data_IF_435513549354
#
_entry.id   IF_435513549354
#
_cell.length_a   1.000
_cell.length_b   1.000
_cell.length_c   1.000
_cell.angle_alpha   90.00
_cell.angle_beta   90.00
_cell.angle_gamma   90.00
#
_symmetry.space_group_name_H-M   'P 1'
#
loop_
_entity.id
_entity.type
_entity.pdbx_description
1 polymer ?
#
# COMPACT_ATOMS: atom_id res chain seq x y z
N UNK A 1 21.20 -6.49 0.25
CA UNK A 1 20.35 -7.59 1.15
C UNK A 1 18.86 -7.94 1.53
N UNK A 2 18.72 -9.19 1.48
CA UNK A 2 17.65 -9.42 1.32
C UNK A 2 16.70 -9.06 2.39
N UNK A 3 15.24 -8.69 3.01
CA UNK A 3 15.27 -8.53 4.52
C UNK A 3 14.73 -9.66 4.85
N UNK A 4 15.17 -9.82 5.99
CA UNK A 4 14.62 -10.64 6.81
C UNK A 4 12.87 -10.86 7.24
N UNK A 5 12.54 -12.30 7.00
CA UNK A 5 11.01 -12.49 6.64
C UNK A 5 10.36 -12.39 5.52
N UNK A 6 10.58 -11.51 4.37
CA UNK A 6 10.38 -11.35 3.08
C UNK A 6 10.83 -12.59 2.20
N UNK A 7 10.30 -13.56 2.22
CA UNK A 7 10.46 -14.35 1.94
C UNK A 7 9.80 -15.05 0.52
N UNK A 8 10.58 -16.05 -0.24
CA UNK A 8 10.02 -16.14 -1.64
C UNK A 8 8.56 -16.96 -1.51
N UNK A 9 7.76 -17.33 -0.55
CA UNK A 9 6.81 -17.76 -0.22
C UNK A 9 6.09 -16.75 0.21
N UNK A 10 6.39 -15.64 1.08
CA UNK A 10 5.79 -14.51 1.42
C UNK A 10 5.43 -13.38 0.56
N UNK A 11 6.31 -13.18 -0.16
CA UNK A 11 6.13 -12.61 -1.84
C UNK A 11 5.40 -12.86 -2.78
N UNK A 12 4.90 -14.19 -3.09
CA UNK A 12 3.87 -14.72 -3.37
C UNK A 12 2.81 -14.85 -2.86
N UNK A 13 2.57 -14.58 -1.79
CA UNK A 13 1.49 -14.71 -0.85
C UNK A 13 1.13 -12.88 -1.11
N UNK A 14 2.27 -11.98 -0.92
CA UNK A 14 1.53 -10.61 -1.06
C UNK A 14 1.57 -10.06 -3.09
N UNK A 15 1.99 -10.91 -3.64
CA UNK A 15 2.19 -10.84 -5.03
C UNK A 15 0.46 -11.36 -5.48
N UNK A 16 -0.39 -11.92 -5.07
CA UNK A 16 -1.80 -11.85 -4.91
C UNK A 16 -2.32 -10.47 -4.52
N UNK A 17 -3.50 -9.94 -5.42
CA UNK A 17 -4.31 -9.11 -5.72
C UNK A 17 -5.19 -8.82 -4.28
N UNK A 18 -4.73 -9.05 -2.90
CA UNK A 18 -5.59 -8.74 -2.47
C UNK A 18 -5.83 -7.60 -1.55
N UNK A 19 -6.57 -7.14 -0.69
CA UNK A 19 -6.86 -5.75 -0.28
C UNK A 19 -6.00 -5.88 1.10
N UNK A 20 -5.45 -4.89 1.25
CA UNK A 20 -4.41 -4.54 2.36
C UNK A 20 -4.95 -3.81 3.62
N UNK A 21 -5.37 -3.69 5.02
CA UNK A 21 -5.12 -2.99 5.98
C UNK A 21 -4.36 -2.02 6.18
N UNK A 22 -4.05 -0.88 6.47
CA UNK A 22 -2.95 0.14 7.15
C UNK A 22 -3.29 1.15 8.19
N UNK A 23 -2.80 0.81 8.72
CA UNK A 23 -2.69 1.52 10.20
C UNK A 23 -1.78 2.88 9.51
N UNK A 24 -2.16 4.06 9.68
CA UNK A 24 -1.68 5.17 10.12
C UNK A 24 -1.80 5.95 11.63
N UNK A 25 -1.12 7.07 11.78
CA UNK A 25 -1.37 7.16 12.88
C UNK A 25 -2.03 8.56 13.24
N UNK A 26 -3.26 8.60 13.94
CA UNK A 26 -3.99 10.20 13.71
C UNK A 26 -3.74 11.46 14.33
N UNK A 27 -3.79 12.57 15.11
CA UNK A 27 -3.26 13.20 15.51
C UNK A 27 -3.29 13.12 17.14
N UNK A 28 -4.05 12.46 17.42
CA UNK A 28 -4.91 12.24 18.43
C UNK A 28 -3.79 10.91 19.14
N UNK A 29 -3.04 9.96 18.14
CA UNK A 29 -2.13 9.24 18.40
C UNK A 29 -2.93 8.23 18.33
N UNK A 30 -4.15 7.99 18.23
CA UNK A 30 -5.00 6.84 17.90
C UNK A 30 -4.66 6.35 16.72
N UNK A 31 -4.44 5.10 15.89
CA UNK A 31 -4.70 4.17 15.16
C UNK A 31 -5.58 4.21 14.59
N UNK A 32 -5.56 5.09 12.88
CA UNK A 32 -6.20 4.98 11.91
C UNK A 32 -6.33 3.87 10.80
N UNK A 33 -7.39 3.08 10.83
CA UNK A 33 -7.50 1.53 9.66
C UNK A 33 -8.28 1.91 8.73
N UNK A 34 -7.81 1.57 7.56
CA UNK A 34 -8.52 1.63 6.15
C UNK A 34 -8.04 0.79 4.68
N UNK A 35 -8.63 0.75 4.70
CA UNK A 35 -8.25 -0.82 3.25
C UNK A 35 -8.33 0.09 2.00
N UNK A 36 -7.26 -0.81 1.45
CA UNK A 36 -5.99 -0.22 0.21
C UNK A 36 -5.85 -1.05 -0.81
N UNK A 37 -5.86 -0.47 -1.41
CA UNK A 37 -5.27 -1.76 -2.87
C UNK A 37 -3.19 -1.42 -2.77
N UNK A 38 -2.79 -2.20 -3.22
CA UNK A 38 -1.07 -2.24 -2.96
C UNK A 38 -0.39 -3.47 -3.78
N UNK A 39 0.88 -3.04 -4.21
CA UNK A 39 1.67 -3.67 -4.92
C UNK A 39 3.02 -4.20 -4.19
N UNK A 40 3.32 -4.77 -4.10
CA UNK A 40 4.67 -5.25 -3.62
C UNK A 40 6.02 -4.76 -4.52
N UNK A 41 6.95 -3.91 -4.60
CA UNK A 41 7.74 -3.67 -5.51
C UNK A 41 9.32 -3.81 -4.54
N UNK A 42 9.85 -5.01 -5.18
CA UNK A 42 11.18 -4.87 -4.32
C UNK A 42 11.07 -5.12 -2.54
N UNK A 43 11.31 -4.43 -1.99
CA UNK A 43 11.40 -4.30 -0.64
C UNK A 43 10.51 -3.05 0.10
N UNK A 44 9.68 -2.55 -1.16
CA UNK A 44 8.72 -1.47 -1.09
C UNK A 44 7.15 -1.80 -1.31
N UNK A 45 6.68 -1.19 -0.81
CA UNK A 45 5.03 -1.50 -1.30
C UNK A 45 4.67 0.20 -1.82
N UNK A 46 4.00 -0.04 -2.93
CA UNK A 46 3.17 0.81 -3.29
C UNK A 46 1.84 0.92 -3.35
N UNK A 47 1.35 2.15 -2.66
CA UNK A 47 0.19 2.26 -2.34
C UNK A 47 -0.64 3.76 -3.15
N UNK A 48 -1.43 4.07 -3.25
CA UNK A 48 -1.65 5.29 -3.58
C UNK A 48 -3.12 6.03 -2.86
N UNK A 49 -2.99 7.12 -2.86
CA UNK A 49 -4.50 8.28 -1.91
C UNK A 49 -4.67 9.45 -2.90
N UNK A 50 -5.82 9.90 -2.55
CA UNK A 50 -5.88 11.62 -2.71
C UNK A 50 -5.34 12.28 -1.86
N UNK A 51 -4.97 13.46 -2.44
CA UNK A 51 -4.41 14.65 -1.33
C UNK A 51 -5.46 15.41 -0.91
N UNK A 52 -5.35 15.26 1.00
CA UNK A 52 -6.23 15.62 2.10
C UNK A 52 -6.70 14.82 2.46
N UNK A 53 -6.83 13.55 1.93
CA UNK A 53 -7.11 12.37 3.09
C UNK A 53 -6.68 12.20 4.28
N UNK A 54 -7.54 11.43 5.09
CA UNK A 54 -7.21 11.67 6.34
C UNK A 54 -5.80 10.69 6.86
N UNK A 55 -5.36 9.65 5.93
CA UNK A 55 -4.39 8.79 5.86
C UNK A 55 -3.32 9.90 5.52
N UNK A 56 -3.44 10.37 4.20
CA UNK A 56 -2.39 11.31 3.62
C UNK A 56 -2.15 12.19 4.90
N UNK A 57 -2.72 13.11 5.52
CA UNK A 57 -2.49 14.22 6.34
C UNK A 57 -1.99 12.80 7.70
N UNK A 58 -2.23 12.16 8.34
CA UNK A 58 -1.56 11.61 9.16
C UNK A 58 0.36 11.21 8.66
N UNK A 59 0.12 10.46 7.76
CA UNK A 59 1.52 10.38 7.36
C UNK A 59 2.29 11.76 6.95
N UNK A 60 1.89 13.24 6.39
CA UNK A 60 2.52 13.71 6.32
C UNK A 60 2.89 14.14 7.35
N UNK A 61 2.29 13.86 8.62
CA UNK A 61 3.00 14.23 10.07
C UNK A 61 3.65 13.58 10.77
N UNK A 62 3.24 11.74 10.37
CA UNK A 62 4.07 10.52 10.96
C UNK A 62 4.17 9.69 9.80
N UNK A 63 5.08 9.07 9.78
CA UNK A 63 5.45 8.45 8.60
C UNK A 63 5.68 7.31 8.49
N UNK A 64 4.95 6.36 10.12
CA UNK A 64 4.94 5.37 10.58
C UNK A 64 3.70 4.43 9.93
N UNK A 65 3.72 3.23 9.56
CA UNK A 65 2.98 2.97 8.38
C UNK A 65 2.86 1.49 9.11
N UNK A 66 2.01 0.72 9.15
CA UNK A 66 2.15 -0.52 9.19
C UNK A 66 0.49 -1.16 8.19
N UNK A 67 0.79 -2.41 7.82
CA UNK A 67 0.07 -3.12 7.09
C UNK A 67 -0.36 -4.63 7.09
N UNK A 68 -1.63 -5.03 7.31
CA UNK A 68 -1.69 -6.36 7.25
C UNK A 68 -2.38 -6.85 5.76
N UNK A 69 -2.50 -7.91 5.46
CA UNK A 69 -2.65 -8.85 4.13
C UNK A 69 -3.22 -10.13 5.41
N UNK A 70 -4.57 -10.65 4.85
CA UNK A 70 -4.72 -11.77 5.11
C UNK A 70 -6.39 -12.37 3.95
N UNK A 71 -5.60 -14.00 4.37
CA UNK A 71 -6.55 -14.60 3.95
C UNK A 71 -6.67 -15.94 4.70
N UNK A 72 -8.22 -15.67 5.01
CA UNK A 72 -8.52 -17.23 5.90
C UNK A 72 -7.66 -16.90 7.40
N UNK A 73 -6.64 -18.46 7.68
CA UNK A 73 -6.13 -18.18 8.96
C UNK A 73 -4.38 -17.57 8.87
N UNK A 74 -4.14 -17.63 7.31
CA UNK A 74 -2.49 -17.01 6.74
C UNK A 74 -2.81 -15.64 6.74
N UNK A 75 -1.64 -14.89 7.47
CA UNK A 75 -1.59 -13.39 7.55
C UNK A 75 -0.40 -13.24 7.18
N UNK A 76 0.35 -11.67 6.61
CA UNK A 76 1.13 -10.97 6.69
C UNK A 76 1.36 -10.03 7.00
N UNK A 77 2.31 -8.90 8.14
CA UNK A 77 1.95 -7.69 8.81
C UNK A 77 3.21 -7.12 8.46
N UNK A 78 3.37 -6.13 7.64
CA UNK A 78 4.66 -5.44 7.42
C UNK A 78 4.58 -4.15 8.14
N UNK A 79 5.72 -3.66 8.93
CA UNK A 79 5.70 -2.55 9.13
C UNK A 79 7.12 -1.87 8.97
N UNK A 80 6.97 -0.52 8.50
CA UNK A 80 7.90 0.52 7.77
C UNK A 80 7.34 1.96 8.03
N UNK A 81 8.12 2.81 7.33
CA UNK A 81 7.93 4.31 6.59
C UNK A 81 7.42 4.64 5.44
N UNK A 82 6.31 5.54 5.36
CA UNK A 82 6.07 5.72 3.84
C UNK A 82 6.79 7.27 3.84
N UNK A 83 7.06 7.21 2.30
CA UNK A 83 7.66 8.31 1.83
C UNK A 83 6.41 8.43 1.21
N UNK A 84 5.65 9.79 0.79
CA UNK A 84 4.93 10.63 0.18
C UNK A 84 5.54 11.24 -1.39
N UNK A 85 5.04 11.08 -2.18
CA UNK A 85 5.47 11.56 -3.32
C UNK A 85 4.61 12.27 -4.16
N UNK A 86 4.51 13.83 -3.78
CA UNK A 86 3.61 14.48 -4.51
C UNK A 86 3.97 14.80 -5.69
N UNK A 87 3.86 14.21 -7.00
CA UNK A 87 4.06 14.31 -8.16
C UNK A 87 2.76 13.50 -9.29
N UNK A 88 2.07 14.43 -9.54
CA UNK A 88 0.76 14.41 -9.69
C UNK A 88 0.76 13.28 -11.40
N UNK A 89 1.82 13.36 -12.30
CA UNK A 89 2.02 12.81 -13.26
C UNK A 89 2.34 11.35 -13.15
N UNK A 90 3.55 10.84 -12.08
CA UNK A 90 4.02 9.75 -11.04
C UNK A 90 2.61 9.15 -10.59
N UNK A 91 1.56 9.67 -10.31
CA UNK A 91 0.70 9.39 -9.17
C UNK A 91 -0.14 8.83 -9.70
N UNK A 92 -0.32 9.18 -10.99
CA UNK A 92 -1.76 8.45 -12.01
C UNK A 92 -1.25 7.52 -12.44
N UNK A 93 0.13 7.20 -12.73
CA UNK A 93 0.30 6.56 -13.76
C UNK A 93 0.62 5.13 -12.56
N UNK A 94 0.87 5.64 -11.05
CA UNK A 94 1.11 4.35 -10.09
C UNK A 94 -0.59 3.96 -9.74
N UNK A 95 -1.31 4.86 -10.06
CA UNK A 95 -2.76 4.81 -9.39
C UNK A 95 -3.42 3.72 -10.24
N UNK A 96 -3.26 3.68 -11.32
CA UNK A 96 -3.28 3.01 -12.89
C UNK A 96 -2.83 1.82 -12.86
N UNK A 97 -1.70 1.54 -12.33
CA UNK A 97 -0.74 0.20 -12.31
C UNK A 97 -1.94 -0.31 -11.38
N UNK A 98 -1.77 0.17 -10.52
CA UNK A 98 -2.88 -0.21 -8.75
C UNK A 98 -4.46 -0.84 -9.46
N UNK A 99 -5.10 -0.24 -10.05
CA UNK A 99 -6.44 -0.36 -11.02
C UNK A 99 -6.39 -1.36 -12.07
N UNK A 100 -5.01 -1.67 -12.92
CA UNK A 100 -4.76 -2.87 -14.15
C UNK A 100 -4.67 -3.88 -12.92
N UNK A 101 -3.95 -4.11 -11.69
CA UNK A 101 -3.78 -5.15 -10.75
C UNK A 101 -5.50 -5.72 -9.91
N UNK A 102 -5.95 -5.06 -9.56
CA UNK A 102 -7.16 -5.10 -8.85
C UNK A 102 -8.61 -5.60 -9.72
N UNK A 103 -8.73 -4.44 -10.80
CA UNK A 103 -10.17 -4.64 -11.88
C UNK A 103 -9.73 -5.16 -13.24
N UNK A 104 -7.96 -5.06 -13.72
CA UNK A 104 -7.79 -5.58 -15.27
C UNK A 104 -7.67 -3.84 -15.89
N UNK A 105 -7.43 -4.12 -17.06
CA UNK A 105 -6.50 -2.95 -17.90
C UNK A 105 -7.83 -2.28 -18.59
N UNK A 106 -9.26 -2.82 -18.69
CA UNK A 106 -10.30 -2.28 -19.43
C UNK A 106 -11.10 -1.14 -17.92
N UNK A 107 -11.05 -1.69 -16.80
CA UNK A 107 -11.82 -1.21 -16.00
C UNK A 107 -11.43 -0.23 -15.58
N UNK A 108 -9.49 -0.26 -15.74
CA UNK A 108 -8.60 0.97 -15.34
C UNK A 108 -8.70 2.07 -16.34
N UNK A 109 -8.86 1.77 -17.37
CA UNK A 109 -9.28 2.55 -18.74
C UNK A 109 -10.55 3.97 -18.24
N UNK A 110 -11.47 2.71 -17.80
CA UNK A 110 -12.51 3.52 -17.01
C UNK A 110 -12.29 4.86 -16.13
N UNK A 111 -11.34 4.59 -15.14
CA UNK A 111 -11.33 5.05 -13.92
C UNK A 111 -10.32 6.40 -14.56
N UNK A 112 -9.30 6.42 -15.77
CA UNK A 112 -8.46 6.68 -16.12
C UNK A 112 -9.33 8.71 -15.86
N UNK A 113 -10.46 9.07 -16.27
CA UNK A 113 -11.05 10.24 -16.15
C UNK A 113 -11.33 10.89 -14.50
N UNK A 114 -11.35 9.77 -13.52
CA UNK A 114 -11.94 9.94 -12.34
C UNK A 114 -10.42 10.37 -12.24
N UNK A 115 -9.38 9.81 -12.17
CA UNK A 115 -7.78 9.61 -12.05
C UNK A 115 -7.20 11.14 -11.56
N UNK A 116 -7.24 11.35 -13.37
CA UNK A 116 -7.20 12.79 -13.73
C UNK A 116 -7.55 13.45 -13.09
N UNK A 117 -8.39 13.63 -12.67
CA UNK A 117 -9.67 15.11 -11.99
C UNK A 117 -9.19 15.13 -11.00
N UNK A 118 -8.14 14.12 -10.13
CA UNK A 118 -8.03 14.25 -8.52
C UNK A 118 -6.46 14.11 -8.42
N UNK A 119 -6.43 15.08 -6.97
CA UNK A 119 -5.10 15.21 -6.76
C UNK A 119 -4.41 13.89 -6.14
N UNK A 120 -4.12 13.10 -6.95
CA UNK A 120 -3.27 11.58 -6.46
C UNK A 120 -2.11 12.30 -5.93
N UNK A 121 -1.61 11.19 -4.99
CA UNK A 121 -0.34 11.07 -3.81
C UNK A 121 -0.11 9.50 -3.95
N UNK A 122 1.42 9.43 -4.65
CA UNK A 122 2.01 7.86 -4.42
C UNK A 122 2.28 7.98 -2.52
N UNK A 123 2.01 6.70 -2.42
CA UNK A 123 2.62 6.31 -1.21
C UNK A 123 3.59 5.42 -1.24
N UNK A 124 4.59 5.04 -0.74
CA UNK A 124 6.18 4.26 -0.87
C UNK A 124 6.42 3.94 0.47
N UNK A 125 6.06 2.80 0.50
CA UNK A 125 6.09 2.46 1.96
C UNK A 125 7.61 1.37 1.96
N UNK A 126 8.60 1.79 2.77
CA UNK A 126 9.36 1.06 3.06
C UNK A 126 9.73 0.26 3.90
N UNK A 127 9.49 -1.17 3.78
CA UNK A 127 9.57 -2.20 4.75
C UNK A 127 10.78 -2.11 5.75
N UNK A 128 10.42 -2.30 7.09
CA UNK A 128 11.10 -2.41 8.33
C UNK A 128 11.21 -3.91 8.61
N UNK A 129 9.64 -4.52 9.10
CA UNK A 129 9.62 -6.08 9.59
C UNK A 129 8.47 -6.24 9.03
N UNK A 130 8.60 -7.80 9.15
CA UNK A 130 7.88 -8.64 8.34
C UNK A 130 7.24 -9.56 9.47
N UNK A 131 6.12 -9.62 9.86
CA UNK A 131 5.58 -10.79 10.79
C UNK A 131 4.26 -11.71 9.56
N UNK A 132 4.59 -13.31 9.46
CA UNK A 132 4.10 -13.65 8.43
C UNK A 132 3.47 -15.26 9.78
N UNK A 133 2.37 -15.57 9.41
CA UNK A 133 1.72 -16.83 9.99
C UNK A 133 0.88 -17.50 8.92
N UNK A 134 1.30 -19.03 8.83
CA UNK A 134 0.62 -19.85 8.13
C UNK A 134 1.62 -19.49 7.03
N UNK A 135 2.26 -19.50 6.03
CA UNK A 135 2.79 -19.44 5.67
C UNK A 135 4.09 -19.66 5.66
N UNK A 136 4.41 -20.67 4.96
CA UNK A 136 5.67 -21.46 5.18
C UNK A 136 7.36 -21.13 4.23
N UNK A 137 8.00 -20.88 4.56
CA UNK A 137 9.82 -20.64 3.65
C UNK A 137 10.06 -19.08 4.37
#
# INVERSE_FOLDING_TARGET
>A
MALAGLTAAVRAFLDEPRYAVIATINASGMPQLTAVWYALQGDEVLMNTAAGRLKHRNLQRDPRLSMCVVDGERYVTLYGRATLIDDRAQAQVDDLQLAVRYDGPEKAREREAVIAAQHRVTIRMTITHVHARGIEG
#
